data_IF_324120189600
#
_entry.id   IF_324120189600
#
_cell.length_a   1.000
_cell.length_b   1.000
_cell.length_c   1.000
_cell.angle_alpha   90.00
_cell.angle_beta   90.00
_cell.angle_gamma   90.00
#
_symmetry.space_group_name_H-M   'P 1'
#
loop_
_entity.id
_entity.type
_entity.pdbx_description
1 polymer ?
#
# COMPACT_ATOMS: atom_id res chain seq x y z
N UNK A 1 6.18 -13.87 0.29
CA UNK A 1 5.98 -13.27 1.50
C UNK A 1 5.02 -12.89 1.57
N UNK A 2 3.76 -13.23 2.55
CA UNK A 2 2.58 -12.37 3.23
C UNK A 2 3.48 -11.06 4.13
N UNK A 3 3.30 -9.79 4.09
CA UNK A 3 3.73 -9.21 4.94
C UNK A 3 2.50 -8.44 5.98
N UNK A 4 1.78 -8.08 5.55
CA UNK A 4 0.35 -8.01 6.36
C UNK A 4 -0.48 -7.77 5.80
N UNK A 5 -1.60 -7.62 6.69
CA UNK A 5 -3.27 -8.01 5.67
C UNK A 5 -4.14 -6.73 6.95
N UNK A 6 -4.61 -5.78 6.12
CA UNK A 6 -6.27 -4.86 6.60
C UNK A 6 -6.66 -4.74 6.35
N UNK A 7 -8.07 -4.78 7.22
CA UNK A 7 -9.11 -4.45 6.98
C UNK A 7 -9.41 -2.56 6.18
N UNK A 8 -9.85 -2.31 5.89
CA UNK A 8 -9.70 -0.69 5.54
C UNK A 8 -11.66 -0.73 5.35
N UNK A 9 -11.78 0.56 6.27
CA UNK A 9 -13.10 1.16 6.10
C UNK A 9 -13.00 2.72 6.02
N UNK A 10 -13.82 2.87 4.89
CA UNK A 10 -14.02 4.48 4.56
C UNK A 10 -15.80 4.38 5.13
N UNK A 11 -15.62 5.68 5.97
CA UNK A 11 -17.05 5.86 6.43
C UNK A 11 -18.10 6.26 5.56
N UNK A 12 -19.27 6.51 5.61
CA UNK A 12 -20.36 7.70 4.96
C UNK A 12 -19.36 8.78 5.11
N UNK A 13 -19.59 9.79 4.24
CA UNK A 13 -18.54 10.98 3.88
C UNK A 13 -17.52 11.05 4.39
N UNK A 14 -16.60 10.11 3.92
CA UNK A 14 -15.30 9.50 4.86
C UNK A 14 -14.22 10.66 3.73
N UNK A 15 -13.26 11.45 4.68
CA UNK A 15 -12.06 11.55 3.55
C UNK A 15 -11.41 11.26 3.10
N UNK A 16 -10.73 11.90 1.55
CA UNK A 16 -10.39 10.77 0.72
C UNK A 16 -8.59 10.60 1.66
N UNK A 17 -8.38 9.32 1.02
CA UNK A 17 -7.05 9.09 1.23
C UNK A 17 -5.49 9.75 0.33
N UNK A 18 -4.58 10.63 0.77
CA UNK A 18 -3.78 11.36 0.32
C UNK A 18 -3.09 10.62 -0.49
N UNK A 19 -2.11 10.78 -1.77
CA UNK A 19 -1.22 10.04 -2.60
C UNK A 19 -0.43 9.62 -1.89
N UNK A 20 0.50 8.55 -1.71
CA UNK A 20 1.44 8.21 -0.83
C UNK A 20 1.79 6.30 -1.44
N UNK A 21 3.01 6.20 -1.23
CA UNK A 21 3.29 4.81 -1.73
C UNK A 21 3.39 3.81 -0.16
N UNK A 22 3.32 2.71 -0.22
CA UNK A 22 3.60 1.77 0.91
C UNK A 22 4.43 1.57 1.54
N UNK A 23 5.51 0.85 0.25
CA UNK A 23 7.26 0.59 1.04
C UNK A 23 7.92 1.44 1.71
N UNK A 24 7.99 2.77 1.57
CA UNK A 24 8.56 3.83 2.63
C UNK A 24 8.22 3.61 3.96
N UNK A 25 6.57 2.95 4.24
CA UNK A 25 5.77 3.51 5.76
C UNK A 25 6.78 1.62 6.13
N UNK A 26 7.25 0.60 5.90
CA UNK A 26 7.56 -0.73 5.37
C UNK A 26 9.37 -1.20 6.45
N UNK A 27 9.05 -1.89 7.16
CA UNK A 27 10.29 -2.32 7.83
C UNK A 27 11.52 -2.71 6.23
N UNK A 28 11.44 -2.87 5.21
CA UNK A 28 12.08 -3.39 4.04
C UNK A 28 11.89 -2.21 2.93
N UNK A 29 12.85 -2.55 2.24
CA UNK A 29 13.16 -1.68 0.66
C UNK A 29 13.03 -2.42 -0.35
N UNK A 30 12.35 -2.51 -1.30
CA UNK A 30 11.91 -3.48 -2.71
C UNK A 30 11.10 -2.87 -3.45
N UNK A 31 11.35 -3.25 -4.84
CA UNK A 31 10.46 -2.36 -5.94
C UNK A 31 9.36 -3.75 -6.38
N UNK A 32 9.96 -4.88 -5.70
CA UNK A 32 9.78 -6.31 -6.19
C UNK A 32 8.27 -6.57 -4.82
N UNK A 33 7.48 -5.56 -4.62
CA UNK A 33 6.63 -5.88 -3.19
C UNK A 33 5.52 -5.74 -4.27
N UNK A 34 4.19 -6.22 -4.03
CA UNK A 34 2.82 -5.51 -4.48
C UNK A 34 1.64 -5.82 -3.13
N UNK A 35 0.95 -4.78 -3.50
CA UNK A 35 -0.21 -4.82 -2.45
C UNK A 35 -1.73 -5.16 -3.01
N UNK A 36 -2.44 -6.28 -2.92
CA UNK A 36 -3.78 -6.85 -3.53
C UNK A 36 -4.88 -6.05 -2.74
N UNK A 37 -5.57 -5.54 -3.12
CA UNK A 37 -6.74 -4.74 -2.57
C UNK A 37 -8.31 -4.94 -3.04
N UNK A 38 -9.11 -5.49 -2.39
CA UNK A 38 -9.90 -6.12 -2.63
C UNK A 38 -11.22 -6.05 -2.16
N UNK A 39 -12.33 -5.16 -2.51
CA UNK A 39 -13.00 -4.41 -2.36
C UNK A 39 -14.28 -5.32 -1.42
N UNK A 40 -15.11 -4.98 -0.66
CA UNK A 40 -16.19 -5.72 -0.07
C UNK A 40 -17.44 -5.14 -0.47
N UNK A 41 -17.37 -3.85 -1.26
CA UNK A 41 -18.16 -3.23 -1.28
C UNK A 41 -18.49 -2.62 -3.15
N UNK A 42 -19.04 -2.25 -3.89
CA UNK A 42 -18.57 -1.74 -5.12
C UNK A 42 -17.93 -0.71 -4.75
N UNK A 43 -16.61 -0.72 -5.08
CA UNK A 43 -15.71 0.54 -5.04
C UNK A 43 -15.85 1.50 -6.82
N UNK A 44 -16.47 2.38 -6.28
CA UNK A 44 -17.09 3.49 -7.41
C UNK A 44 -16.01 4.89 -7.48
N UNK A 45 -16.22 5.71 -8.22
CA UNK A 45 -15.43 7.23 -8.33
C UNK A 45 -16.45 7.61 -6.98
N UNK A 46 -17.58 7.63 -6.57
CA UNK A 46 -18.36 8.03 -5.67
C UNK A 46 -18.09 7.70 -4.00
N UNK A 47 -17.49 6.78 -4.14
CA UNK A 47 -17.42 5.85 -2.61
C UNK A 47 -16.00 5.95 -2.41
N UNK A 48 -15.23 6.43 -3.46
CA UNK A 48 -13.59 6.67 -3.36
C UNK A 48 -13.06 5.13 -3.73
N UNK A 49 -13.02 4.51 -4.49
CA UNK A 49 -12.28 3.89 -5.44
C UNK A 49 -10.62 4.25 -5.37
N UNK A 50 -9.80 3.44 -5.70
CA UNK A 50 -8.58 3.60 -5.81
C UNK A 50 -8.10 4.55 -7.35
N UNK A 51 -7.21 5.63 -7.16
CA UNK A 51 -6.26 6.14 -8.11
C UNK A 51 -4.95 6.17 -7.83
N UNK A 52 -4.46 6.24 -9.23
CA UNK A 52 -2.50 5.36 -9.36
C UNK A 52 -2.61 6.86 -10.02
N UNK A 53 -1.04 7.05 -10.19
CA UNK A 53 0.00 8.01 -11.23
C UNK A 53 0.83 6.96 -11.36
N UNK A 54 0.31 6.19 -13.25
CA UNK A 54 0.80 5.44 -13.58
C UNK A 54 2.67 5.66 -13.83
N UNK A 55 3.23 4.77 -13.39
CA UNK A 55 4.84 4.69 -13.81
C UNK A 55 5.78 5.57 -13.02
N UNK A 56 4.66 5.98 -12.03
CA UNK A 56 5.51 6.54 -10.89
C UNK A 56 6.65 5.47 -9.64
N UNK A 57 6.28 3.90 -9.73
CA UNK A 57 6.60 3.20 -8.74
C UNK A 57 8.08 2.60 -9.68
N UNK A 58 8.80 3.19 -10.94
CA UNK A 58 9.68 3.13 -11.36
C UNK A 58 10.94 4.49 -11.10
N UNK A 59 9.99 5.66 -10.61
CA UNK A 59 10.98 7.00 -10.09
C UNK A 59 11.13 6.72 -8.71
N UNK A 60 9.85 6.39 -8.01
CA UNK A 60 10.22 6.93 -6.72
C UNK A 60 10.67 6.03 -5.83
N UNK A 61 12.03 7.07 -5.04
CA UNK A 61 12.89 6.91 -3.65
C UNK A 61 11.97 5.97 -2.76
N UNK A 62 12.68 5.63 -1.84
CA UNK A 62 12.31 5.07 -0.30
C UNK A 62 11.60 5.74 0.38
N UNK A 63 12.11 7.29 0.29
CA UNK A 63 12.03 8.33 1.23
C UNK A 63 10.56 8.58 1.59
N UNK A 64 10.51 8.02 3.10
CA UNK A 64 9.33 8.27 3.66
C UNK A 64 8.62 10.02 3.33
N UNK A 65 7.19 9.98 2.81
CA UNK A 65 6.33 11.12 2.47
C UNK A 65 5.99 10.73 3.72
N UNK A 66 5.18 11.58 4.68
CA UNK A 66 4.20 11.39 5.29
C UNK A 66 3.01 11.63 4.73
N UNK A 67 1.78 10.49 5.05
CA UNK A 67 0.60 10.77 4.88
C UNK A 67 -0.17 11.51 5.53
N UNK A 68 -0.26 12.64 5.28
CA UNK A 68 -1.40 13.87 6.10
C UNK A 68 -2.93 14.28 5.57
N UNK A 69 -3.41 15.37 5.77
CA UNK A 69 -4.45 16.03 4.75
C UNK A 69 -4.34 16.45 3.48
N UNK A 70 -3.04 16.49 3.28
CA UNK A 70 -3.03 17.48 2.43
C UNK A 70 -2.09 16.60 1.25
N UNK A 71 -2.82 17.07 -0.29
CA UNK A 71 -3.03 15.59 -1.17
C UNK A 71 -1.63 16.14 -1.75
N UNK A 72 -1.12 17.25 -1.81
CA UNK A 72 0.13 17.85 -1.84
C UNK A 72 1.63 17.01 -1.46
N UNK A 73 1.54 16.58 -0.59
CA UNK A 73 2.73 16.34 0.01
C UNK A 73 3.72 15.38 -0.71
N UNK A 74 3.16 14.48 -1.25
CA UNK A 74 3.63 14.11 -2.52
C UNK A 74 4.32 14.22 -3.50
N UNK A 75 4.00 15.35 -3.91
CA UNK A 75 4.61 16.44 -5.10
C UNK A 75 5.19 17.28 -4.83
N UNK A 76 5.50 18.07 -3.38
CA UNK A 76 6.57 18.46 -2.90
C UNK A 76 7.69 17.79 -2.87
N UNK A 77 7.54 16.71 -2.39
CA UNK A 77 8.91 15.61 -3.00
C UNK A 77 9.17 15.03 -4.49
N UNK A 78 7.94 14.92 -5.02
CA UNK A 78 7.85 14.65 -6.45
C UNK A 78 7.72 15.46 -7.55
N UNK A 79 7.83 16.84 -7.95
CA UNK A 79 7.28 17.91 -8.02
C UNK A 79 6.66 17.51 -9.88
N UNK A 80 7.49 17.03 -10.42
CA UNK A 80 7.53 16.21 -11.64
C UNK A 80 6.19 15.27 -11.90
N UNK A 81 5.29 14.78 -10.93
CA UNK A 81 4.49 14.28 -10.79
C UNK A 81 3.13 14.46 -11.03
N UNK A 82 3.15 16.00 -10.73
CA UNK A 82 2.19 17.13 -10.73
C UNK A 82 1.35 16.66 -12.33
N UNK A 83 2.41 16.41 -13.38
CA UNK A 83 2.21 16.81 -14.70
C UNK A 83 1.28 14.87 -15.09
N UNK A 84 1.31 14.47 -14.55
CA UNK A 84 1.31 12.99 -14.98
C UNK A 84 -0.35 13.26 -14.39
N UNK A 85 -1.03 12.21 -15.75
CA UNK A 85 -2.18 12.05 -15.67
C UNK A 85 -2.72 11.03 -14.72
N UNK A 86 -3.91 11.39 -13.77
CA UNK A 86 -3.66 10.04 -12.95
C UNK A 86 -5.37 9.10 -13.40
N UNK A 87 -4.91 7.68 -12.82
CA UNK A 87 -6.09 6.80 -13.36
C UNK A 87 -6.92 6.51 -12.19
N UNK A 88 -7.77 6.58 -12.43
CA UNK A 88 -9.00 6.12 -11.24
C UNK A 88 -9.50 4.52 -11.44
N UNK A 89 -9.30 3.26 -10.28
CA UNK A 89 -9.60 1.90 -10.53
C UNK A 89 -10.89 1.72 -9.45
N UNK A 90 -12.23 1.99 -10.59
CA UNK A 90 -13.51 1.34 -9.88
C UNK A 90 -13.70 -0.11 -10.41
N UNK A 91 -14.07 -0.89 -8.83
CA UNK A 91 -13.90 -2.17 -9.46
C UNK A 91 -15.00 -2.87 -8.63
N UNK A 92 -16.16 -3.69 -8.90
CA UNK A 92 -17.39 -4.71 -8.17
C UNK A 92 -16.62 -4.82 -6.95
N UNK A 93 -17.62 -4.77 -5.98
CA UNK A 93 -17.62 -6.04 -5.44
C UNK A 93 -16.80 -7.38 -5.13
N UNK A 94 -15.91 -7.99 -4.50
CA UNK A 94 -14.75 -9.05 -4.79
C UNK A 94 -14.23 -9.33 -5.99
N UNK A 95 -14.03 -8.05 -6.87
CA UNK A 95 -13.30 -7.81 -7.58
C UNK A 95 -12.08 -7.65 -7.04
N UNK A 96 -10.67 -7.78 -8.12
CA UNK A 96 -9.03 -7.15 -7.27
C UNK A 96 -8.61 -6.65 -8.01
N UNK A 97 -7.93 -5.14 -7.44
CA UNK A 97 -6.62 -4.47 -8.21
C UNK A 97 -5.45 -4.97 -7.25
N UNK A 98 -4.20 -5.15 -8.14
CA UNK A 98 -2.71 -5.49 -7.84
C UNK A 98 -2.51 -4.04 -8.38
N UNK A 99 -1.28 -3.82 -6.76
CA UNK A 99 -0.46 -3.00 -7.66
C UNK A 99 0.73 -2.76 -6.72
N UNK A 100 1.65 -2.74 -7.76
CA UNK A 100 3.08 -2.34 -7.30
C UNK A 100 3.24 -1.12 -5.89
N UNK A 101 3.84 -1.55 -5.01
CA UNK A 101 3.51 -1.10 -3.56
C UNK A 101 4.60 0.13 -3.54
N UNK A 102 5.01 0.38 -4.55
CA UNK A 102 6.09 1.74 -4.63
C UNK A 102 5.24 2.56 -5.65
N UNK A 103 4.04 2.27 -6.35
CA UNK A 103 2.93 3.06 -7.34
C UNK A 103 2.39 4.09 -6.23
N UNK A 104 2.94 5.35 -6.83
CA UNK A 104 1.97 6.52 -5.97
C UNK A 104 0.37 6.29 -6.17
N UNK A 105 -0.27 6.11 -5.51
CA UNK A 105 -1.40 5.86 -5.25
C UNK A 105 -2.56 6.60 -4.09
N UNK A 106 -3.76 6.21 -4.30
CA UNK A 106 -4.38 7.33 -3.31
C UNK A 106 -6.18 6.61 -3.43
N UNK A 107 -6.71 7.14 -2.63
CA UNK A 107 -8.61 6.55 -2.35
C UNK A 107 -8.75 8.02 -2.47
N UNK A 108 -10.20 7.93 -3.39
CA UNK A 108 -11.47 9.36 -3.68
C UNK A 108 -11.90 9.14 -2.06
N UNK A 109 -12.22 10.23 -1.65
CA UNK A 109 -13.30 10.35 -0.50
C UNK A 109 -14.66 9.93 -0.90
N UNK A 110 -15.65 9.17 0.58
CA UNK A 110 -16.74 8.33 0.13
C UNK A 110 -17.84 9.63 0.46
N UNK A 111 -18.58 9.70 -0.95
CA UNK A 111 -19.66 10.87 -0.91
C UNK A 111 -21.11 9.64 -0.50
N UNK A 112 -20.79 8.90 -0.42
CA UNK A 112 -22.39 7.93 -0.09
C UNK A 112 -22.94 8.20 1.22
N UNK A 113 -23.55 7.24 1.41
CA UNK A 113 -24.36 6.97 3.10
C UNK A 113 -24.12 6.01 3.30
N UNK A 114 -23.68 4.88 2.50
CA UNK A 114 -23.34 3.86 3.24
C UNK A 114 -21.68 3.66 3.03
N UNK A 115 -21.05 2.60 3.74
CA UNK A 115 -19.71 2.36 4.25
C UNK A 115 -19.04 1.98 3.14
N UNK A 116 -17.83 2.20 2.56
CA UNK A 116 -17.06 1.41 1.67
C UNK A 116 -15.90 0.41 2.60
N UNK A 117 -15.94 -0.95 2.25
CA UNK A 117 -14.97 -1.98 3.41
C UNK A 117 -14.21 -2.58 2.10
N UNK A 118 -12.86 -3.18 2.28
CA UNK A 118 -12.34 -3.48 1.91
C UNK A 118 -11.19 -4.28 2.31
N UNK A 119 -10.37 -5.30 1.92
CA UNK A 119 -9.08 -6.33 2.14
C UNK A 119 -8.12 -5.79 1.71
N UNK A 120 -6.89 -5.50 2.22
CA UNK A 120 -5.30 -5.75 1.79
C UNK A 120 -4.70 -6.59 2.30
N UNK A 121 -3.88 -6.90 0.96
CA UNK A 121 -2.74 -8.29 1.55
C UNK A 121 -1.70 -7.62 0.90
N UNK A 122 -0.33 -6.93 1.79
CA UNK A 122 0.65 -6.82 0.95
C UNK A 122 1.33 -7.96 1.02
N UNK A 123 2.60 -8.79 -0.05
CA UNK A 123 2.88 -9.24 -0.74
C UNK A 123 4.67 -8.63 -0.72
N UNK A 124 5.59 -9.31 -0.29
CA UNK A 124 7.15 -9.19 -0.53
C UNK A 124 8.30 -10.56 -1.09
N UNK A 125 8.60 -10.07 -1.63
CA UNK A 125 9.59 -11.26 -1.84
C UNK A 125 10.49 -11.97 -0.56
N UNK A 126 11.01 -13.31 -0.81
CA UNK A 126 11.35 -13.95 0.32
C UNK A 126 13.18 -13.60 -0.02
N UNK A 127 13.78 -13.60 1.18
CA UNK A 127 15.01 -12.97 1.25
C UNK A 127 14.82 -11.55 0.83
N UNK A 128 14.17 -10.99 2.18
CA UNK A 128 14.30 -9.55 2.09
C UNK A 128 14.72 -9.13 3.06
N UNK A 129 15.57 -8.34 3.74
CA UNK A 129 16.35 -7.88 4.96
C UNK A 129 15.41 -6.67 5.81
N UNK A 130 15.69 -6.50 6.81
CA UNK A 130 14.89 -5.63 7.98
C UNK A 130 15.92 -4.46 7.58
N UNK A 131 15.32 -2.72 7.44
CA UNK A 131 15.79 -1.68 6.95
C UNK A 131 15.93 -1.00 8.22
N UNK A 132 15.68 -1.32 9.65
CA UNK A 132 15.62 -0.95 10.80
C UNK A 132 14.06 0.15 11.11
N UNK A 133 13.10 0.16 10.48
CA UNK A 133 12.23 0.95 10.29
C UNK A 133 10.83 -0.25 11.22
N UNK A 134 10.47 0.31 11.72
CA UNK A 134 9.06 -0.32 12.90
C UNK A 134 7.84 0.17 11.99
N UNK A 135 7.03 -0.86 11.49
CA UNK A 135 5.70 -0.51 11.27
C UNK A 135 4.48 -1.03 12.02
N UNK A 136 3.53 -1.53 10.75
CA UNK A 136 2.64 -1.98 11.68
C UNK A 136 2.34 -3.69 11.83
N UNK A 137 3.39 -4.77 11.79
CA UNK A 137 3.57 -5.49 12.83
C UNK A 137 3.97 -5.73 14.07
N UNK A 138 3.85 -6.64 15.19
CA UNK A 138 3.91 -6.72 16.77
C UNK A 138 5.53 -6.32 16.71
N UNK A 139 5.48 -4.96 17.94
CA UNK A 139 7.04 -5.06 18.38
C UNK A 139 7.60 -6.32 18.73
N UNK A 140 7.51 -7.21 19.24
CA UNK A 140 7.74 -8.54 19.34
C UNK A 140 8.54 -8.94 18.11
N UNK A 141 8.13 -9.04 16.92
CA UNK A 141 8.36 -8.86 15.73
C UNK A 141 9.70 -8.65 15.18
N UNK A 142 9.88 -7.49 15.96
CA UNK A 142 11.05 -6.73 15.28
C UNK A 142 11.95 -6.63 17.02
N UNK A 143 12.19 -7.05 17.78
CA UNK A 143 12.40 -7.18 19.50
C UNK A 143 14.25 -7.41 19.02
N UNK A 144 13.82 -8.88 18.66
CA UNK A 144 15.36 -9.59 18.06
C UNK A 144 15.74 -9.26 16.39
N UNK A 145 15.56 -8.45 15.73
CA UNK A 145 15.84 -8.46 14.83
C UNK A 145 16.86 -6.62 14.52
N UNK A 146 17.97 -7.15 13.66
CA UNK A 146 19.29 -6.23 13.42
C UNK A 146 19.09 -6.03 11.89
N UNK A 147 19.27 -4.38 11.42
CA UNK A 147 19.47 -3.84 10.78
C UNK A 147 20.44 -5.04 9.69
N UNK A 148 19.35 -5.39 8.08
CA UNK A 148 20.50 -6.62 7.57
C UNK A 148 19.86 -7.97 7.83
N UNK A 149 19.10 -8.52 8.85
CA UNK A 149 18.52 -9.77 8.99
C UNK A 149 17.32 -9.83 8.43
N UNK A 150 17.13 -11.50 7.86
CA UNK A 150 16.08 -11.98 7.04
C UNK A 150 14.99 -11.57 8.05
N UNK A 151 13.74 -11.13 6.81
CA UNK A 151 12.58 -11.07 7.39
C UNK A 151 11.64 -12.53 7.07
N UNK A 152 12.16 -13.62 7.65
CA UNK A 152 11.64 -14.99 7.31
C UNK A 152 10.87 -15.52 8.33
N UNK A 153 10.27 -14.49 9.63
CA UNK A 153 9.68 -15.88 10.46
C UNK A 153 8.63 -16.05 10.08
N UNK A 154 8.06 -17.17 9.57
CA UNK A 154 6.84 -17.39 9.05
C UNK A 154 5.48 -17.68 10.23
N UNK A 155 5.88 -16.99 11.65
CA UNK A 155 4.62 -16.87 12.16
C UNK A 155 4.23 -15.10 12.21
N UNK A 156 5.06 -14.81 11.34
CA UNK A 156 4.33 -13.33 11.33
C UNK A 156 4.38 -13.30 10.01
N UNK A 157 5.49 -13.56 8.83
CA UNK A 157 5.95 -13.13 7.66
C UNK A 157 5.30 -14.49 6.21
N UNK A 158 4.60 -14.88 6.39
CA UNK A 158 4.51 -16.82 5.89
C UNK A 158 5.04 -16.69 4.04
N UNK A 159 5.77 -18.13 3.74
CA UNK A 159 6.12 -17.87 2.83
C UNK A 159 4.85 -18.94 2.06
N UNK A 160 4.50 -17.77 0.77
CA UNK A 160 2.87 -18.26 0.51
C UNK A 160 3.39 -19.13 -0.75
N UNK A 161 4.59 -18.83 -1.42
CA UNK A 161 4.86 -19.23 -2.86
C UNK A 161 6.11 -19.42 -3.16
N UNK A 162 6.84 -20.66 -3.35
CA UNK A 162 8.18 -20.30 -4.16
C UNK A 162 8.00 -21.59 -5.58
N UNK A 163 8.72 -20.97 -6.53
CA UNK A 163 9.04 -21.50 -7.28
C UNK A 163 9.77 -23.26 -7.33
N UNK A 164 8.77 -24.45 -7.40
CA UNK A 164 9.41 -25.83 -7.54
C UNK A 164 10.65 -25.49 -8.73
N UNK A 165 12.42 -26.13 -8.45
CA UNK A 165 12.89 -26.12 -9.18
C UNK A 165 13.04 -26.95 -10.19
#
# INVERSE_FOLDING_TARGET
RIWHDQALFKPPYGNQTTWHMDVPYWAFHTRQSVSMWIPLDDATLDNGCLWYLPGTHQLATYDLVPITENMRDVFQAYPEWMSLEARSAPVPAGGLVVHNSMIAHSAGPNMTREPRRAMTVAFFPDGLTYNGNFDTLPVEYYTDLKVGDCLNDDRYVPLTWQRDG
#
